data_IF_386432506020
#
_entry.id   IF_386432506020
#
_cell.length_a   1.000
_cell.length_b   1.000
_cell.length_c   1.000
_cell.angle_alpha   90.00
_cell.angle_beta   90.00
_cell.angle_gamma   90.00
#
_symmetry.space_group_name_H-M   'P 1'
#
loop_
_entity.id
_entity.type
_entity.pdbx_description
1 polymer ?
#
# COMPACT_ATOMS: atom_id res chain seq x y z
N UNK A 1 1.10 7.69 -10.26
CA UNK A 1 0.86 6.91 -9.08
C UNK A 1 0.65 5.79 -8.97
N UNK A 2 0.66 4.75 -8.54
CA UNK A 2 0.42 3.15 -8.23
C UNK A 2 -0.16 2.76 -6.78
N UNK A 3 -1.35 2.07 -6.62
CA UNK A 3 -1.81 1.57 -6.03
C UNK A 3 -1.41 -0.02 -5.56
N UNK A 4 -0.67 0.08 -4.42
CA UNK A 4 0.30 -1.58 -4.42
C UNK A 4 -0.71 -2.42 -3.29
N UNK A 5 -1.12 -3.30 -3.87
CA UNK A 5 -2.09 -4.48 -2.76
C UNK A 5 -1.24 -5.78 -2.21
N UNK A 6 0.82 -5.29 -2.62
CA UNK A 6 1.67 -6.35 -1.66
C UNK A 6 2.29 -6.94 -2.71
N UNK A 7 2.22 -6.44 -4.26
CA UNK A 7 3.18 -6.97 -4.98
C UNK A 7 4.05 -6.77 -5.74
N UNK A 8 4.82 -5.77 -4.88
CA UNK A 8 5.74 -4.42 -5.06
C UNK A 8 6.97 -5.06 -3.59
N UNK A 9 8.62 -4.72 -4.32
CA UNK A 9 9.24 -4.49 -3.39
C UNK A 9 9.24 -3.61 -2.32
N UNK A 10 9.66 -4.12 -0.95
CA UNK A 10 9.06 -2.81 0.19
C UNK A 10 10.09 -2.21 0.06
N UNK A 11 11.45 -2.68 -0.28
CA UNK A 11 12.79 -1.80 0.07
C UNK A 11 13.29 -0.93 -1.34
N UNK A 12 12.52 -1.38 -2.88
CA UNK A 12 13.00 -0.73 -4.13
C UNK A 12 11.13 -0.50 -4.44
N UNK A 13 11.24 1.03 -3.90
CA UNK A 13 9.84 1.35 -4.81
C UNK A 13 9.92 1.67 -5.94
N UNK A 14 9.79 0.72 -6.63
CA UNK A 14 9.74 0.89 -8.50
C UNK A 14 8.29 0.33 -8.72
N UNK A 15 7.68 0.91 -10.04
CA UNK A 15 6.47 0.43 -10.50
C UNK A 15 6.17 -0.65 -10.84
N UNK A 16 7.55 -1.86 -11.07
CA UNK A 16 7.39 -3.20 -11.69
C UNK A 16 6.70 -3.97 -10.15
N UNK A 17 5.78 -4.88 -10.76
CA UNK A 17 5.31 -5.68 -9.56
C UNK A 17 6.41 -7.17 -9.15
N UNK A 18 6.39 -7.65 -8.76
CA UNK A 18 7.74 -8.79 -8.34
C UNK A 18 7.48 -9.63 -7.34
N UNK A 19 5.79 -9.75 -6.75
CA UNK A 19 5.77 -10.70 -6.02
C UNK A 19 4.15 -10.51 -6.24
N UNK A 20 3.74 -11.80 -5.87
CA UNK A 20 2.25 -12.19 -5.94
C UNK A 20 1.44 -11.20 -5.03
N UNK A 21 0.37 -10.98 -5.38
CA UNK A 21 -0.79 -10.41 -4.87
C UNK A 21 -1.49 -11.25 -3.64
N UNK A 22 -1.14 -10.36 -2.42
CA UNK A 22 -1.62 -11.42 -1.10
C UNK A 22 -2.97 -11.23 -0.67
N UNK A 23 -3.84 -13.02 -0.41
CA UNK A 23 -5.01 -12.65 0.27
C UNK A 23 -5.42 -12.02 1.64
N UNK A 24 -6.53 -11.03 1.46
CA UNK A 24 -6.84 -10.68 2.37
C UNK A 24 -7.52 -11.84 3.71
N UNK A 25 -7.16 -11.47 5.14
CA UNK A 25 -7.79 -12.98 5.95
C UNK A 25 -9.18 -12.99 6.20
N UNK A 26 -10.05 -11.96 5.48
CA UNK A 26 -11.28 -11.59 5.38
C UNK A 26 -12.00 -11.65 4.30
N UNK A 27 -11.62 -12.22 3.35
CA UNK A 27 -12.54 -12.36 2.29
C UNK A 27 -14.21 -12.30 2.28
N UNK A 28 -14.53 -11.16 1.50
CA UNK A 28 -16.02 -11.05 1.56
C UNK A 28 -16.48 -10.62 -0.32
N UNK A 29 -18.14 -11.16 0.02
CA UNK A 29 -18.52 -10.79 -1.29
C UNK A 29 -19.83 -9.66 -1.16
N UNK A 30 -19.80 -8.91 -2.16
CA UNK A 30 -21.48 -8.10 -2.54
C UNK A 30 -22.09 -9.23 -3.63
N UNK A 31 -23.83 -8.81 -3.69
CA UNK A 31 -24.31 -9.35 -4.97
C UNK A 31 -25.24 -8.18 -4.67
N UNK A 32 -24.58 -7.18 -4.32
CA UNK A 32 -25.95 -5.64 -5.32
C UNK A 32 -26.04 -5.98 -6.83
N UNK A 33 -25.18 -6.56 -7.67
CA UNK A 33 -25.27 -6.28 -8.99
C UNK A 33 -26.37 -7.26 -9.26
N UNK A 34 -26.65 -8.21 -8.96
CA UNK A 34 -27.65 -9.32 -9.03
C UNK A 34 -26.21 -10.52 -9.29
N UNK A 35 -24.99 -10.12 -9.52
CA UNK A 35 -24.06 -11.02 -9.45
C UNK A 35 -22.90 -11.46 -7.94
N UNK A 36 -22.27 -12.53 -8.29
CA UNK A 36 -21.30 -12.49 -7.14
C UNK A 36 -19.81 -11.36 -7.54
N UNK A 37 -19.46 -10.16 -6.55
CA UNK A 37 -18.04 -9.66 -6.53
C UNK A 37 -17.44 -9.76 -5.02
N UNK A 38 -16.50 -10.38 -5.59
CA UNK A 38 -15.53 -11.06 -4.43
C UNK A 38 -14.38 -9.74 -4.06
N UNK A 39 -14.00 -9.61 -3.08
CA UNK A 39 -13.43 -8.43 -2.88
C UNK A 39 -12.09 -9.62 -1.74
N UNK A 40 -10.95 -9.22 -2.17
CA UNK A 40 -9.92 -10.44 -1.81
C UNK A 40 -8.43 -9.88 -1.57
N UNK A 41 -8.39 -8.06 -1.91
CA UNK A 41 -7.12 -7.27 -1.88
C UNK A 41 -6.86 -6.12 -1.30
N UNK A 42 -6.40 -6.00 -0.13
CA UNK A 42 -6.66 -4.60 0.74
C UNK A 42 -5.48 -4.14 -0.01
N UNK A 43 -5.68 -2.40 -0.39
CA UNK A 43 -4.15 -1.45 -0.68
C UNK A 43 -3.30 -1.36 0.19
N UNK A 44 -1.88 -2.04 -0.07
CA UNK A 44 -1.25 -2.06 1.29
C UNK A 44 -0.09 -0.72 1.20
N UNK A 45 -0.19 -0.03 -0.07
CA UNK A 45 0.98 1.34 -0.26
C UNK A 45 0.39 1.96 -1.60
N UNK A 46 0.04 3.26 -1.18
CA UNK A 46 0.49 4.37 -2.59
C UNK A 46 1.29 4.68 -2.70
N UNK A 47 1.81 4.66 -3.98
CA UNK A 47 3.26 5.28 -4.77
C UNK A 47 3.00 6.27 -5.30
N UNK A 48 4.02 7.35 -5.38
CA UNK A 48 4.29 7.92 -5.74
C UNK A 48 5.22 8.45 -7.08
N UNK A 49 5.03 8.48 -8.09
CA UNK A 49 6.04 8.54 -9.26
C UNK A 49 6.21 9.90 -9.60
N UNK A 50 7.62 10.68 -9.83
CA UNK A 50 7.25 11.83 -10.57
C UNK A 50 7.97 11.22 -12.37
N UNK A 51 7.67 12.26 -13.03
CA UNK A 51 9.29 11.83 -14.78
C UNK A 51 9.57 13.15 -14.93
N UNK A 52 10.99 13.57 -14.34
CA UNK A 52 11.33 14.53 -14.34
C UNK A 52 12.47 14.22 -15.56
N UNK A 53 12.23 15.17 -16.77
CA UNK A 53 13.15 14.48 -18.24
C UNK A 53 14.44 14.87 -17.95
N UNK A 54 14.90 16.16 -16.86
CA UNK A 54 16.61 15.91 -16.47
C UNK A 54 16.80 15.59 -15.95
N UNK A 55 16.40 14.18 -15.40
CA UNK A 55 16.60 13.31 -14.36
C UNK A 55 16.73 11.80 -15.08
N UNK A 56 16.00 11.72 -16.22
CA UNK A 56 16.20 10.51 -17.41
C UNK A 56 14.79 10.30 -18.13
N UNK A 57 14.57 9.25 -18.12
CA UNK A 57 13.36 8.70 -18.84
C UNK A 57 12.65 7.72 -18.01
N UNK A 58 13.48 7.51 -16.75
CA UNK A 58 12.55 6.38 -15.92
C UNK A 58 11.97 7.09 -14.93
N UNK A 59 10.58 6.82 -14.66
CA UNK A 59 9.59 7.64 -13.37
C UNK A 59 10.94 7.45 -12.05
N UNK A 60 10.56 8.72 -11.13
CA UNK A 60 11.50 8.56 -9.87
C UNK A 60 10.51 7.84 -8.71
N UNK A 61 10.96 7.37 -7.69
CA UNK A 61 9.80 7.19 -6.74
C UNK A 61 10.03 8.58 -6.06
N UNK A 62 8.99 9.25 -5.82
CA UNK A 62 8.74 10.34 -4.75
C UNK A 62 8.19 10.14 -3.51
N UNK A 63 7.46 9.52 -3.20
CA UNK A 63 7.25 9.59 -1.73
C UNK A 63 6.11 7.87 -1.86
N UNK A 64 5.98 7.44 -0.37
CA UNK A 64 4.76 6.53 -0.22
C UNK A 64 3.84 6.45 0.65
N UNK A 65 2.54 6.73 0.73
CA UNK A 65 1.55 6.20 1.79
C UNK A 65 1.66 4.59 1.82
N UNK A 66 2.31 4.13 3.48
CA UNK A 66 2.50 3.15 3.72
C UNK A 66 0.90 2.62 4.83
N UNK A 67 -0.15 1.91 4.70
CA UNK A 67 -0.70 1.13 5.07
C UNK A 67 -1.14 0.25 6.11
N UNK A 68 -0.75 0.38 7.17
CA UNK A 68 -0.59 -0.70 8.87
C UNK A 68 -2.00 -1.34 9.05
N UNK A 69 -2.57 -2.94 8.55
CA UNK A 69 -3.50 -2.74 8.55
C UNK A 69 -3.27 -4.43 9.87
N UNK A 70 -4.15 -4.10 11.02
CA UNK A 70 -4.52 -5.39 11.72
C UNK A 70 -5.66 -6.60 10.89
N UNK A 71 -4.66 -7.54 10.49
CA UNK A 71 -5.37 -8.59 9.62
C UNK A 71 -6.38 -9.61 10.42
N UNK A 72 -7.49 -9.69 10.51
CA UNK A 72 -7.88 -10.55 11.55
C UNK A 72 -9.21 -11.07 10.42
N UNK A 73 -9.66 -12.80 10.67
CA UNK A 73 -9.97 -13.30 9.90
C UNK A 73 -11.65 -12.91 9.77
N UNK A 74 -12.30 -12.20 10.69
CA UNK A 74 -13.61 -11.62 11.32
C UNK A 74 -13.63 -10.40 10.73
N UNK A 75 -12.57 -9.05 10.86
CA UNK A 75 -12.50 -7.71 10.16
C UNK A 75 -11.18 -7.62 10.08
N UNK A 76 -10.52 -7.22 8.77
CA UNK A 76 -9.31 -6.80 8.61
C UNK A 76 -9.61 -4.58 9.08
N UNK A 77 -8.68 -4.26 9.32
CA UNK A 77 -8.77 -2.76 9.82
C UNK A 77 -7.15 -2.69 10.04
N UNK A 78 -7.44 -0.79 9.16
CA UNK A 78 -6.46 0.08 8.73
C UNK A 78 -6.20 0.71 10.26
N UNK A 79 -5.04 0.40 10.94
CA UNK A 79 -4.70 0.67 12.37
C UNK A 79 -3.63 2.01 12.24
N UNK A 80 -2.94 2.27 10.62
CA UNK A 80 -1.86 2.92 11.07
C UNK A 80 -1.89 3.44 9.23
N UNK A 81 -1.24 4.90 9.17
CA UNK A 81 -0.61 5.79 8.29
C UNK A 81 0.64 6.00 8.06
N UNK A 82 1.54 5.91 7.33
CA UNK A 82 2.90 6.67 7.33
C UNK A 82 3.51 6.94 5.58
N UNK A 83 3.63 8.38 6.23
CA UNK A 83 4.47 8.78 4.91
C UNK A 83 5.50 9.24 4.88
N UNK A 84 6.50 8.21 3.87
CA UNK A 84 7.88 7.76 3.68
C UNK A 84 8.16 8.88 2.30
N UNK A 85 8.78 9.66 2.65
CA UNK A 85 9.57 10.03 1.23
C UNK A 85 11.01 9.73 1.01
N UNK A 86 11.41 9.37 -0.19
CA UNK A 86 12.16 9.03 -0.96
C UNK A 86 13.27 9.89 -1.87
N UNK A 87 14.65 9.99 -1.41
CA UNK A 87 16.01 10.47 -2.45
C UNK A 87 16.36 9.75 -2.81
N UNK A 88 17.19 9.63 -4.38
CA UNK A 88 18.31 8.68 -5.01
C UNK A 88 19.51 8.42 -4.20
N UNK A 89 19.69 7.76 -3.74
CA UNK A 89 21.75 7.92 -2.94
C UNK A 89 22.59 7.16 -3.92
N UNK A 90 22.05 6.54 -5.08
CA UNK A 90 23.18 6.18 -6.11
C UNK A 90 23.57 4.41 -6.32
N UNK A 91 22.50 3.58 -5.35
CA UNK A 91 22.38 2.22 -5.82
C UNK A 91 21.04 1.65 -5.61
N UNK A 92 19.95 2.65 -5.01
CA UNK A 92 18.57 2.95 -4.48
C UNK A 92 18.16 4.17 -4.68
N UNK A 93 17.13 4.10 -3.32
CA UNK A 93 16.91 5.43 -2.49
C UNK A 93 16.70 5.23 -0.99
N UNK A 94 17.32 6.70 -0.28
CA UNK A 94 16.91 7.09 0.65
C UNK A 94 15.78 7.47 1.22
N UNK A 95 15.38 6.96 2.41
CA UNK A 95 13.68 7.20 2.99
C UNK A 95 13.87 8.24 4.61
N UNK A 96 12.99 9.07 4.58
CA UNK A 96 12.84 9.53 5.73
C UNK A 96 11.10 9.58 5.85
N UNK A 97 10.50 9.40 6.87
CA UNK A 97 9.40 9.14 7.61
C UNK A 97 8.47 10.08 8.15
N UNK A 98 7.57 10.59 8.41
CA UNK A 98 6.35 11.87 8.95
C UNK A 98 6.24 10.18 10.26
N UNK A 99 6.06 10.70 11.31
CA UNK A 99 5.54 10.49 12.50
C UNK A 99 3.98 9.47 11.87
N UNK A 100 4.28 8.35 12.86
CA UNK A 100 2.85 7.21 12.45
C UNK A 100 1.89 8.21 12.78
N UNK A 101 0.52 8.21 11.84
CA UNK A 101 -0.59 8.01 12.25
C UNK A 101 -1.56 7.37 12.65
N UNK A 102 -2.00 6.98 13.79
CA UNK A 102 -2.82 5.59 14.31
C UNK A 102 -4.36 6.34 14.37
N UNK A 103 -5.23 4.67 14.24
CA UNK A 103 -6.14 4.58 13.99
C UNK A 103 -6.91 3.63 15.38
N UNK A 104 -7.95 4.05 16.65
CA UNK A 104 -8.91 3.15 17.30
C UNK A 104 -9.47 2.95 16.84
N UNK A 105 -10.47 1.50 16.81
CA UNK A 105 -11.76 1.05 16.45
C UNK A 105 -12.03 0.74 17.92
N UNK A 106 -13.47 0.60 17.94
CA UNK A 106 -14.39 -0.07 19.02
C UNK A 106 -14.10 -1.42 19.23
N UNK A 107 -14.23 -1.78 19.99
CA UNK A 107 -14.00 -3.51 20.54
C UNK A 107 -15.56 -4.29 20.24
N UNK A 108 -15.33 -5.31 19.73
CA UNK A 108 -16.78 -5.63 19.55
C UNK A 108 -17.24 -6.08 21.03
N UNK A 109 -18.41 -5.58 21.16
CA UNK A 109 -19.30 -5.68 22.21
C UNK A 109 -19.85 -7.35 22.26
N UNK A 110 -19.59 -8.16 22.81
CA UNK A 110 -20.28 -9.32 23.20
C UNK A 110 -21.86 -9.61 23.31
#
# INVERSE_FOLDING_TARGET
MVFGYGEHDEDAPAPGEVLPWPVRADPWSTRRPGFEVRTYRPCRRVLMFHRTPELGPRPQSASALLLGYDEDPAATRLVSLTHRGYVPDGRGYAYAELPRLTFGYTGRTG
#
